data_IF_299290784203
#
_entry.id   IF_299290784203
#
_cell.length_a   1.000
_cell.length_b   1.000
_cell.length_c   1.000
_cell.angle_alpha   90.00
_cell.angle_beta   90.00
_cell.angle_gamma   90.00
#
_symmetry.space_group_name_H-M   'P 1'
#
loop_
_entity.id
_entity.type
_entity.pdbx_description
1 polymer ?
#
# COMPACT_ATOMS: atom_id res chain seq x y z
N UNK A 1 -12.66 4.87 21.87
CA UNK A 1 -13.54 5.44 21.25
C UNK A 1 -12.46 6.67 20.58
N UNK A 2 -11.46 7.37 20.90
CA UNK A 2 -10.10 8.53 20.07
C UNK A 2 -9.67 7.70 18.39
N UNK A 3 -9.31 6.61 18.78
CA UNK A 3 -8.92 5.29 17.74
C UNK A 3 -9.54 5.70 16.48
N UNK A 4 -10.82 5.20 16.36
CA UNK A 4 -11.92 5.56 15.01
C UNK A 4 -11.82 6.99 14.58
N UNK A 5 -11.51 8.15 15.36
CA UNK A 5 -11.67 9.14 14.80
C UNK A 5 -10.56 9.85 13.88
N UNK A 6 -9.28 9.47 14.12
CA UNK A 6 -8.01 9.26 14.07
C UNK A 6 -7.96 8.25 12.27
N UNK A 7 -8.47 6.73 12.52
CA UNK A 7 -8.72 6.38 11.15
C UNK A 7 -9.58 6.93 10.33
N UNK A 8 -10.98 7.82 10.96
CA UNK A 8 -11.71 8.26 9.64
C UNK A 8 -11.22 9.83 9.10
N UNK A 9 -10.70 10.16 10.06
CA UNK A 9 -10.13 11.61 9.56
C UNK A 9 -8.81 11.01 8.80
N UNK A 10 -7.84 10.30 8.67
CA UNK A 10 -7.18 9.57 7.54
C UNK A 10 -7.75 9.20 6.62
N UNK A 11 -8.87 8.49 6.22
CA UNK A 11 -9.45 7.72 5.42
C UNK A 11 -10.00 8.98 4.67
N UNK A 12 -11.33 10.61 4.95
CA UNK A 12 -11.23 11.43 5.01
C UNK A 12 -9.97 12.00 4.28
N UNK A 13 -9.17 12.52 4.55
CA UNK A 13 -8.10 13.05 4.35
C UNK A 13 -7.43 12.63 3.01
N UNK A 14 -7.57 11.48 3.16
CA UNK A 14 -7.15 10.38 1.56
C UNK A 14 -8.22 10.64 0.80
N UNK A 15 -9.38 10.60 0.68
CA UNK A 15 -10.59 10.77 -0.16
C UNK A 15 -10.72 12.49 -0.78
N UNK A 16 -10.29 13.26 0.33
CA UNK A 16 -10.27 14.70 -0.49
C UNK A 16 -9.21 15.11 -0.88
N UNK A 17 -8.15 14.56 -0.61
CA UNK A 17 -7.12 14.75 -1.53
C UNK A 17 -6.99 14.32 -3.24
N UNK A 18 -7.28 12.86 -3.13
CA UNK A 18 -8.02 12.35 -4.19
C UNK A 18 -8.61 13.10 -5.21
N UNK A 19 -9.92 13.35 -4.41
CA UNK A 19 -11.09 14.15 -5.17
C UNK A 19 -10.37 15.58 -5.93
N UNK A 20 -9.44 16.18 -4.96
CA UNK A 20 -8.45 17.31 -5.21
C UNK A 20 -7.80 17.34 -6.23
N UNK A 21 -7.06 16.11 -6.70
CA UNK A 21 -6.44 15.70 -7.47
C UNK A 21 -6.59 15.26 -8.92
N UNK A 22 -8.22 14.75 -8.49
CA UNK A 22 -8.90 14.21 -10.06
C UNK A 22 -9.00 15.06 -11.14
N UNK A 23 -9.10 16.90 -11.08
CA UNK A 23 -8.94 17.44 -12.29
C UNK A 23 -7.85 17.65 -13.20
N UNK A 24 -6.81 16.85 -12.20
CA UNK A 24 -5.10 16.82 -13.29
C UNK A 24 -4.99 15.44 -14.00
N UNK A 25 -6.28 14.81 -13.80
CA UNK A 25 -6.60 13.59 -14.44
C UNK A 25 -7.46 13.59 -15.80
N UNK A 26 -8.11 14.73 -15.57
CA UNK A 26 -9.40 15.15 -17.01
C UNK A 26 -8.70 16.12 -17.43
N UNK A 27 -7.71 14.91 -18.67
CA UNK A 27 -7.58 15.46 -19.58
C UNK A 27 -8.04 14.87 -20.62
N UNK A 28 -9.51 15.88 -21.25
CA UNK A 28 -10.96 14.76 -22.06
C UNK A 28 -10.48 14.86 -23.39
N UNK A 29 -10.34 13.58 -24.08
CA UNK A 29 -10.40 13.39 -25.59
C UNK A 29 -11.98 13.12 -26.06
N UNK A 30 -12.38 13.30 -27.02
CA UNK A 30 -13.96 13.70 -27.68
C UNK A 30 -14.02 12.53 -28.61
N UNK A 31 -13.94 11.22 -27.96
CA UNK A 31 -13.98 9.94 -28.68
C UNK A 31 -14.84 8.82 -27.86
N UNK A 32 -16.17 8.23 -28.20
CA UNK A 32 -16.98 7.28 -27.27
C UNK A 32 -16.61 6.47 -26.17
N UNK A 33 -15.27 6.52 -25.73
CA UNK A 33 -14.72 5.73 -25.12
C UNK A 33 -14.10 6.01 -24.05
N UNK A 34 -14.54 7.80 -23.81
CA UNK A 34 -13.73 8.83 -23.12
C UNK A 34 -14.11 8.23 -21.15
N UNK A 35 -15.31 7.80 -21.15
CA UNK A 35 -15.95 7.52 -19.89
C UNK A 35 -15.22 6.09 -19.32
N UNK A 36 -14.75 5.18 -20.10
CA UNK A 36 -13.87 3.54 -19.86
C UNK A 36 -12.43 4.53 -19.65
N UNK A 37 -11.51 5.63 -20.01
CA UNK A 37 -10.42 6.05 -19.79
C UNK A 37 -10.86 6.57 -18.32
N UNK A 38 -11.41 7.43 -18.28
CA UNK A 38 -11.93 8.11 -17.10
C UNK A 38 -11.73 7.40 -16.28
N UNK A 39 -12.59 6.32 -15.85
CA UNK A 39 -13.03 5.07 -15.09
C UNK A 39 -11.80 4.38 -14.54
N UNK A 40 -10.79 4.07 -15.37
CA UNK A 40 -9.40 3.55 -15.58
C UNK A 40 -8.46 4.20 -14.54
N UNK A 41 -8.71 5.38 -14.95
CA UNK A 41 -7.35 6.71 -14.55
C UNK A 41 -7.64 6.81 -13.02
N UNK A 42 -9.58 6.78 -12.89
CA UNK A 42 -9.79 7.06 -11.42
C UNK A 42 -9.26 6.11 -10.33
N UNK A 43 -9.79 4.76 -11.08
CA UNK A 43 -9.24 3.18 -10.19
C UNK A 43 -7.77 3.06 -9.76
N UNK A 44 -7.32 3.34 -10.79
CA UNK A 44 -5.82 3.54 -10.89
C UNK A 44 -5.14 4.27 -9.51
N UNK A 45 -5.61 5.52 -9.70
CA UNK A 45 -5.58 7.01 -8.34
C UNK A 45 -5.78 5.92 -7.30
N UNK A 46 -6.78 5.35 -7.23
CA UNK A 46 -7.42 4.96 -6.18
C UNK A 46 -6.69 3.63 -5.32
N UNK A 47 -6.41 2.83 -6.71
CA UNK A 47 -5.04 1.66 -5.99
C UNK A 47 -3.88 2.51 -5.76
N UNK A 48 -3.40 3.31 -6.49
CA UNK A 48 -2.30 3.76 -5.65
C UNK A 48 -2.37 4.63 -4.13
N UNK A 49 -3.62 5.38 -4.28
CA UNK A 49 -3.58 6.46 -2.56
C UNK A 49 -3.52 4.64 -1.64
N UNK A 50 -4.91 3.83 -2.09
CA UNK A 50 -5.03 2.37 -1.29
C UNK A 50 -3.48 2.14 -1.16
N UNK A 51 -2.72 1.46 -2.02
CA UNK A 51 -1.22 1.30 -1.06
C UNK A 51 -0.25 2.10 -0.71
N UNK A 52 -0.22 3.36 -0.65
CA UNK A 52 0.45 4.43 -0.08
C UNK A 52 -0.15 4.51 1.31
N UNK A 53 -1.59 4.53 1.69
CA UNK A 53 -2.13 4.36 2.35
C UNK A 53 -2.21 3.17 3.70
N UNK A 54 -2.18 1.96 2.95
CA UNK A 54 -2.01 0.60 3.57
C UNK A 54 -0.01 0.61 4.16
N UNK A 55 0.62 1.35 3.34
CA UNK A 55 1.91 1.39 4.00
C UNK A 55 2.36 2.34 4.80
N UNK A 56 1.70 3.70 5.09
CA UNK A 56 1.70 4.47 5.94
C UNK A 56 0.42 4.20 6.99
N UNK A 57 -0.18 3.15 7.20
CA UNK A 57 -0.76 2.49 8.00
C UNK A 57 0.23 1.13 8.98
N UNK A 58 0.61 0.60 7.74
CA UNK A 58 1.62 -0.66 8.64
C UNK A 58 2.90 0.05 9.40
N UNK A 59 3.23 1.07 8.69
CA UNK A 59 5.10 1.74 9.11
C UNK A 59 4.28 2.25 10.71
N UNK A 60 3.26 3.23 10.50
CA UNK A 60 3.11 3.54 12.34
C UNK A 60 2.74 2.60 13.07
N UNK A 61 2.36 1.16 12.20
CA UNK A 61 2.06 0.60 13.55
C UNK A 61 3.52 -0.06 14.23
N UNK A 62 4.70 -0.78 13.27
CA UNK A 62 5.64 -1.19 13.46
C UNK A 62 6.14 -0.50 14.09
N UNK A 63 6.48 1.11 13.26
CA UNK A 63 7.43 2.33 14.20
C UNK A 63 6.92 2.89 15.45
N UNK A 64 6.02 1.93 15.85
CA UNK A 64 5.33 2.41 17.58
C UNK A 64 5.64 1.67 18.38
N UNK A 65 6.05 -0.25 17.82
CA UNK A 65 6.49 -0.55 18.55
C UNK A 65 8.03 -0.41 18.99
N UNK A 66 9.26 -0.09 17.38
CA UNK A 66 10.09 0.36 17.78
C UNK A 66 10.55 1.39 18.49
N UNK A 67 9.84 2.08 18.38
CA UNK A 67 9.91 3.28 19.55
C UNK A 67 9.62 3.30 20.85
N UNK A 68 9.23 2.17 21.12
CA UNK A 68 8.68 1.66 22.10
C UNK A 68 9.97 1.13 23.01
N UNK A 69 10.62 0.28 22.09
CA UNK A 69 12.29 -0.36 22.53
C UNK A 69 12.89 0.46 23.27
N UNK A 70 13.22 1.65 23.05
CA UNK A 70 14.45 2.58 23.56
C UNK A 70 15.30 2.84 22.51
N UNK A 71 16.46 3.35 22.73
CA UNK A 71 17.26 3.83 21.46
C UNK A 71 18.40 2.81 20.94
N UNK A 72 18.94 2.01 21.93
CA UNK A 72 19.81 0.83 21.99
C UNK A 72 19.32 0.20 20.73
N UNK A 73 17.57 -0.45 20.97
CA UNK A 73 17.04 -1.24 20.26
C UNK A 73 16.89 -0.45 18.33
N UNK A 74 16.54 0.66 18.56
CA UNK A 74 16.21 1.28 17.54
C UNK A 74 16.73 0.99 16.18
N UNK A 75 18.09 1.06 16.66
CA UNK A 75 19.19 0.49 14.89
C UNK A 75 19.31 -0.95 14.82
N UNK A 76 18.77 -1.38 15.72
CA UNK A 76 18.76 -3.38 15.57
C UNK A 76 17.71 -3.73 14.69
N UNK A 77 16.38 -3.05 14.93
CA UNK A 77 15.37 -3.64 14.67
C UNK A 77 14.50 -2.71 13.68
N UNK A 78 14.98 -1.81 13.10
CA UNK A 78 14.96 -0.96 12.21
C UNK A 78 14.17 -1.48 10.87
N UNK A 79 14.89 -2.40 10.89
CA UNK A 79 14.81 -3.54 8.96
C UNK A 79 13.49 -4.09 9.11
N UNK A 80 13.11 -4.80 10.17
CA UNK A 80 11.72 -4.81 11.01
C UNK A 80 10.65 -4.14 10.69
N UNK A 81 10.67 -3.24 10.65
CA UNK A 81 9.64 -1.70 10.92
C UNK A 81 9.86 -1.38 9.81
N UNK A 82 10.81 -0.98 9.13
CA UNK A 82 10.73 -0.24 7.35
C UNK A 82 9.71 -1.55 6.53
N UNK A 83 9.55 -2.66 6.92
CA UNK A 83 8.92 -3.97 5.87
C UNK A 83 7.74 -3.18 5.33
N UNK A 84 6.94 -2.65 5.83
CA UNK A 84 5.35 -1.88 5.34
C UNK A 84 5.83 -0.63 4.28
N UNK A 85 6.88 -1.17 3.99
CA UNK A 85 6.91 0.86 3.16
C UNK A 85 6.84 -0.04 1.26
N UNK A 86 7.16 -1.35 1.49
CA UNK A 86 7.76 -1.93 -0.05
C UNK A 86 6.16 -1.88 -0.77
N UNK A 87 5.22 -1.81 0.05
CA UNK A 87 3.53 -2.17 -0.82
C UNK A 87 3.31 -0.64 -1.44
N UNK A 88 3.86 0.40 -1.13
CA UNK A 88 3.73 1.71 -1.35
C UNK A 88 4.43 1.46 -2.95
N UNK A 89 5.68 1.52 -2.64
CA UNK A 89 6.82 1.27 -3.93
C UNK A 89 6.04 0.07 -4.56
N UNK A 90 5.59 -0.60 -4.64
CA UNK A 90 4.80 -1.91 -5.65
C UNK A 90 3.95 -0.83 -6.22
N UNK A 91 2.82 -0.55 -5.42
CA UNK A 91 1.52 0.27 -6.07
C UNK A 91 2.54 1.66 -7.18
N UNK A 92 3.19 2.34 -7.02
CA UNK A 92 3.99 3.27 -8.02
C UNK A 92 4.08 2.41 -9.39
N UNK A 93 5.03 1.35 -9.05
CA UNK A 93 5.17 0.20 -10.13
C UNK A 93 4.33 -0.03 -11.16
N UNK A 94 3.09 -0.38 -10.61
CA UNK A 94 2.25 -0.86 -11.19
C UNK A 94 1.77 0.75 -11.80
N UNK A 95 1.03 1.82 -11.19
CA UNK A 95 0.87 2.81 -12.06
C UNK A 95 1.50 3.06 -13.27
N UNK A 96 3.07 2.96 -13.27
CA UNK A 96 4.17 3.11 -14.20
C UNK A 96 3.71 1.86 -15.40
N UNK A 97 3.23 1.17 -14.99
CA UNK A 97 3.41 -0.29 -16.26
C UNK A 97 1.92 -0.31 -16.95
N UNK A 98 1.27 0.79 -16.47
CA UNK A 98 0.03 0.36 -17.05
C UNK A 98 -0.43 2.21 -17.80
N UNK A 99 0.53 2.84 -17.31
CA UNK A 99 0.51 4.09 -17.99
C UNK A 99 0.30 4.46 -19.72
N UNK A 100 0.79 3.68 -20.28
CA UNK A 100 0.61 3.64 -21.70
C UNK A 100 -0.66 2.69 -22.25
N UNK A 101 -1.51 2.14 -21.45
CA UNK A 101 -2.64 1.01 -21.35
C UNK A 101 -4.00 1.23 -21.66
N UNK A 102 -3.81 3.40 -20.98
CA UNK A 102 -5.46 3.44 -20.33
C UNK A 102 -6.21 4.00 -21.59
N UNK A 103 -5.66 4.45 -22.93
CA UNK A 103 -6.43 4.60 -24.11
C UNK A 103 -6.17 3.45 -24.75
N UNK A 104 -5.58 2.09 -25.03
CA UNK A 104 -6.41 1.22 -25.54
C UNK A 104 -7.21 0.23 -24.85
N UNK A 105 -6.32 -0.45 -23.79
CA UNK A 105 -7.34 -1.54 -22.39
C UNK A 105 -7.63 -0.76 -21.39
N UNK A 106 -8.98 0.35 -21.56
CA UNK A 106 -8.78 1.33 -20.41
C UNK A 106 -9.62 -0.14 -19.23
N UNK A 107 -10.88 -0.84 -19.18
CA UNK A 107 -11.11 -1.72 -18.93
C UNK A 107 -10.21 -3.09 -17.56
N UNK A 108 -9.24 -3.55 -18.71
CA UNK A 108 -8.41 -4.38 -18.49
C UNK A 108 -7.10 -3.54 -16.96
N UNK A 109 -6.95 -2.37 -17.36
CA UNK A 109 -6.48 -1.51 -16.60
C UNK A 109 -7.02 -0.82 -15.55
N UNK A 110 -8.42 -0.77 -15.33
CA UNK A 110 -9.27 -0.94 -14.24
C UNK A 110 -9.35 -2.26 -13.29
N UNK A 111 -9.54 -3.09 -13.51
CA UNK A 111 -9.93 -4.42 -13.04
C UNK A 111 -8.67 -4.48 -12.84
N UNK A 112 -7.17 -4.56 -12.85
CA UNK A 112 -5.65 -5.16 -12.90
C UNK A 112 -5.51 -3.86 -11.26
N UNK A 113 -6.29 -2.53 -11.26
CA UNK A 113 -6.16 -1.68 -10.29
C UNK A 113 -6.86 -2.00 -9.23
N UNK A 114 -7.89 -2.02 -9.40
CA UNK A 114 -8.96 -2.62 -8.12
C UNK A 114 -8.63 -3.78 -7.34
N UNK A 115 -8.03 -4.60 -7.86
CA UNK A 115 -7.75 -6.12 -7.36
C UNK A 115 -6.09 -5.71 -6.65
N UNK A 116 -5.06 -5.03 -7.25
CA UNK A 116 -4.00 -4.63 -6.97
C UNK A 116 -4.19 -3.86 -5.77
N UNK A 117 -5.02 -2.43 -5.61
CA UNK A 117 -5.11 -1.41 -4.55
C UNK A 117 -5.47 -1.91 -3.50
N UNK A 118 -6.38 -2.88 -3.17
CA UNK A 118 -6.86 -3.58 -2.08
C UNK A 118 -5.42 -4.96 -1.50
N UNK A 119 -5.29 -5.14 -2.44
CA UNK A 119 -4.46 -6.10 -2.03
C UNK A 119 -3.23 -5.98 -1.40
N UNK A 120 -2.76 -4.40 -2.34
CA UNK A 120 -1.71 -3.22 -0.84
C UNK A 120 -1.94 -3.00 0.17
N UNK A 121 -3.08 -2.82 0.29
CA UNK A 121 -3.58 -2.11 1.55
C UNK A 121 -3.55 -3.20 2.53
N UNK A 122 -4.36 -4.30 2.47
CA UNK A 122 -4.04 -5.26 3.63
C UNK A 122 -3.07 -5.87 3.77
N UNK A 123 -2.32 -6.46 2.52
CA UNK A 123 -1.33 -6.49 2.91
C UNK A 123 -0.34 -5.74 4.18
N UNK A 124 0.19 -4.20 3.49
CA UNK A 124 0.65 -3.49 4.52
C UNK A 124 0.57 -3.04 5.51
N UNK A 125 -0.94 -3.46 5.95
CA UNK A 125 -1.54 -3.50 6.79
C UNK A 125 -1.28 -4.56 7.87
N UNK A 126 -0.90 -5.49 7.77
CA UNK A 126 -1.27 -6.97 8.32
C UNK A 126 -0.07 -6.86 8.50
N UNK A 127 1.07 -6.85 7.66
CA UNK A 127 2.72 -6.51 7.46
C UNK A 127 3.20 -5.75 8.64
N UNK A 128 2.45 -4.21 8.70
CA UNK A 128 2.58 -3.77 10.00
C UNK A 128 2.75 -4.53 11.39
N UNK A 129 1.53 -5.21 11.51
CA UNK A 129 1.00 -6.07 12.48
C UNK A 129 2.16 -7.11 13.10
N UNK A 130 2.11 -7.46 12.12
CA UNK A 130 3.35 -8.52 12.22
C UNK A 130 4.27 -8.18 12.67
N UNK A 131 4.73 -7.11 12.33
CA UNK A 131 6.63 -6.23 12.14
C UNK A 131 6.47 -5.97 13.27
N UNK A 132 5.11 -5.26 14.14
CA UNK A 132 4.82 -4.37 15.92
C UNK A 132 5.35 -5.49 16.64
N UNK A 133 4.39 -7.23 16.32
CA UNK A 133 4.78 -8.07 16.95
C UNK A 133 6.28 -9.04 17.43
N UNK A 134 6.93 -9.09 16.51
CA UNK A 134 7.99 -9.32 15.84
C UNK A 134 9.15 -8.35 17.00
N UNK A 135 9.06 -7.04 16.96
CA UNK A 135 9.93 -6.17 17.32
C UNK A 135 9.45 -6.10 18.74
N UNK A 136 8.56 -6.23 19.50
CA UNK A 136 7.83 -6.96 20.83
C UNK A 136 8.77 -7.96 21.62
N UNK A 137 8.31 -8.77 20.69
CA UNK A 137 8.81 -10.57 20.58
C UNK A 137 10.42 -10.29 20.73
N UNK A 138 11.23 -9.96 20.15
CA UNK A 138 12.43 -9.52 20.45
C UNK A 138 12.87 -8.84 21.40
N UNK A 139 12.35 -7.71 21.84
CA UNK A 139 12.20 -6.68 23.03
C UNK A 139 12.42 -7.15 24.46
N UNK A 140 11.00 -8.56 24.19
CA UNK A 140 10.82 -9.25 25.48
C UNK A 140 12.05 -11.06 25.61
N UNK A 141 13.09 -10.89 24.86
CA UNK A 141 14.10 -11.93 24.86
C UNK A 141 13.53 -13.10 23.87
N UNK A 142 12.50 -13.13 23.91
CA UNK A 142 11.50 -14.49 23.20
C UNK A 142 11.56 -14.92 21.87
N UNK A 143 12.81 -13.94 20.61
CA UNK A 143 12.50 -14.74 19.47
C UNK A 143 13.69 -13.66 19.07
N UNK A 144 14.30 -13.61 18.23
CA UNK A 144 15.28 -13.19 16.89
C UNK A 144 14.90 -12.45 16.40
N UNK A 145 15.46 -11.57 15.72
CA UNK A 145 15.71 -10.40 14.32
C UNK A 145 14.96 -11.27 12.89
N UNK A 146 15.59 -12.70 12.95
CA UNK A 146 15.60 -13.53 11.73
C UNK A 146 14.21 -13.67 11.55
N UNK A 147 14.07 -14.43 12.76
CA UNK A 147 12.10 -15.09 13.02
C UNK A 147 11.36 -13.67 12.59
N UNK A 148 11.54 -12.68 13.34
CA UNK A 148 10.69 -11.33 13.15
C UNK A 148 10.83 -10.78 11.68
N UNK A 149 11.62 -10.75 10.81
CA UNK A 149 11.58 -10.63 9.41
C UNK A 149 11.07 -11.84 8.31
N UNK A 150 11.35 -12.94 8.53
CA UNK A 150 10.54 -14.10 8.11
C UNK A 150 9.35 -14.05 8.39
N UNK A 151 8.78 -13.80 9.30
CA UNK A 151 7.37 -13.66 9.69
C UNK A 151 7.04 -12.04 9.09
N UNK A 152 7.63 -11.38 9.18
CA UNK A 152 6.93 -9.73 8.46
C UNK A 152 7.08 -10.12 7.00
N UNK A 153 7.90 -11.29 6.33
CA UNK A 153 7.36 -11.49 4.84
C UNK A 153 6.58 -11.54 4.61
N UNK A 154 5.71 -12.42 5.23
CA UNK A 154 4.49 -13.53 4.66
C UNK A 154 3.47 -12.62 4.35
N UNK A 155 3.08 -11.51 5.18
CA UNK A 155 2.05 -10.60 4.66
C UNK A 155 2.45 -10.14 2.97
N UNK A 156 3.98 -9.92 2.42
CA UNK A 156 4.28 -9.36 1.31
C UNK A 156 4.17 -10.62 0.32
N UNK A 157 3.95 -11.76 0.69
CA UNK A 157 4.07 -12.12 -0.81
C UNK A 157 2.70 -12.17 -1.34
N UNK A 158 1.78 -11.97 -0.94
CA UNK A 158 0.42 -11.20 -1.58
C UNK A 158 0.41 -10.32 -2.22
N UNK A 159 1.58 -9.32 -1.52
CA UNK A 159 1.73 -8.28 -3.01
C UNK A 159 2.34 -8.09 -3.70
N UNK A 160 3.51 -9.05 -3.41
CA UNK A 160 4.31 -9.48 -4.83
C UNK A 160 3.61 -10.49 -5.93
N UNK A 161 2.27 -11.50 -5.50
CA UNK A 161 1.60 -11.81 -6.49
C UNK A 161 0.74 -10.69 -7.07
N UNK A 162 0.22 -9.79 -6.24
CA UNK A 162 -0.81 -9.00 -6.75
C UNK A 162 -0.30 -8.14 -8.20
N UNK A 163 1.57 -8.33 -7.56
CA UNK A 163 2.23 -7.10 -8.72
C UNK A 163 2.80 -8.14 -9.82
N UNK A 164 2.87 -9.56 -9.78
CA UNK A 164 2.89 -10.23 -10.75
C UNK A 164 1.79 -10.66 -11.95
N UNK A 165 0.52 -10.34 -10.92
CA UNK A 165 -0.66 -10.49 -11.53
C UNK A 165 -1.21 -9.19 -13.04
N UNK A 166 -0.10 -8.13 -12.39
CA UNK A 166 -0.56 -7.07 -12.97
C UNK A 166 0.29 -7.24 -14.32
N UNK A 167 1.27 -8.04 -14.71
CA UNK A 167 1.91 -8.23 -15.89
C UNK A 167 1.33 -9.74 -17.05
N UNK A 168 0.68 -10.09 -16.16
CA UNK A 168 0.04 -11.42 -16.67
C UNK A 168 -1.43 -11.01 -17.42
N UNK A 169 -2.12 -10.49 -16.66
CA UNK A 169 -3.63 -10.57 -17.30
C UNK A 169 -3.25 -9.75 -18.18
N UNK A 170 -4.06 -9.56 -19.30
CA UNK A 170 -4.17 -8.94 -20.53
C UNK A 170 -5.56 -8.57 -21.09
#
# INVERSE_FOLDING_TARGET
>A
MKMNRIIFAGLLTTVLVFAAASPAFAETSTDGNDWAVLVAKIVMGLSLSLGLSGSAIGLSISFSALLGGGQENFFKNIAVALMPATQGIYSIVCLFANMGNFDTDPVTVAGKAATFGFTMFFSAWYQGVVCAAGIRSILEGKNTLANAMVSGAMPETYAVFALVMTFIMK
#
